data_IF_596079554952
#
_entry.id   IF_596079554952
#
_cell.length_a   1.000
_cell.length_b   1.000
_cell.length_c   1.000
_cell.angle_alpha   90.00
_cell.angle_beta   90.00
_cell.angle_gamma   90.00
#
_symmetry.space_group_name_H-M   'P 1'
#
loop_
_entity.id
_entity.type
_entity.pdbx_description
1 polymer ?
#
# COMPACT_ATOMS: atom_id res chain seq x y z
N UNK A 1 12.43 -28.00 -9.97
CA UNK A 1 12.02 -27.15 -8.60
C UNK A 1 12.74 -26.33 -8.24
N UNK A 2 13.17 -25.04 -7.92
CA UNK A 2 13.98 -24.57 -7.37
C UNK A 2 14.16 -25.06 -5.94
N UNK A 3 15.74 -24.86 -5.18
CA UNK A 3 15.51 -24.47 -4.20
C UNK A 3 15.53 -23.40 -3.04
N UNK A 4 14.45 -22.99 -2.56
CA UNK A 4 14.46 -21.67 -2.26
C UNK A 4 15.15 -21.41 -0.87
N UNK A 5 16.24 -22.14 -0.27
CA UNK A 5 17.22 -22.28 1.05
C UNK A 5 18.51 -21.22 0.38
N UNK A 6 18.59 -21.82 -1.15
CA UNK A 6 19.57 -21.43 -2.63
C UNK A 6 19.10 -19.78 -2.84
N UNK A 7 18.17 -20.16 -2.97
CA UNK A 7 17.46 -18.42 -3.60
C UNK A 7 17.29 -17.26 -2.36
N UNK A 8 17.61 -17.91 -1.59
CA UNK A 8 17.26 -17.09 -0.27
C UNK A 8 19.04 -15.95 -0.02
N UNK A 9 20.29 -16.77 -0.57
CA UNK A 9 21.28 -15.72 -0.92
C UNK A 9 20.87 -14.30 -1.74
N UNK A 10 20.33 -13.99 -2.39
CA UNK A 10 19.63 -13.21 -2.82
C UNK A 10 19.22 -11.91 -2.01
N UNK A 11 18.07 -12.15 -0.94
CA UNK A 11 17.86 -11.64 -0.10
C UNK A 11 18.78 -11.00 0.96
N UNK A 12 19.53 -10.08 0.82
CA UNK A 12 20.97 -9.54 1.44
C UNK A 12 20.73 -8.29 2.49
N UNK A 13 19.41 -8.44 2.81
CA UNK A 13 19.06 -7.47 3.59
C UNK A 13 17.50 -8.42 4.91
N UNK A 14 17.53 -9.05 4.14
CA UNK A 14 16.55 -10.31 5.22
C UNK A 14 14.96 -9.73 4.75
N UNK A 15 14.42 -9.12 3.73
CA UNK A 15 13.66 -8.82 3.36
C UNK A 15 12.19 -9.72 3.72
N UNK A 16 12.44 -10.99 2.99
CA UNK A 16 11.32 -12.15 3.11
C UNK A 16 11.23 -12.47 5.13
N UNK A 17 12.38 -12.43 6.04
CA UNK A 17 11.75 -12.12 6.77
C UNK A 17 10.88 -11.00 7.32
N UNK A 18 11.22 -9.35 7.13
CA UNK A 18 10.24 -8.50 7.32
C UNK A 18 9.39 -8.76 6.96
N UNK A 19 8.66 -8.93 5.82
CA UNK A 19 7.61 -9.55 5.52
C UNK A 19 6.67 -10.62 6.20
N UNK A 20 7.39 -11.93 6.60
CA UNK A 20 6.71 -12.76 7.53
C UNK A 20 6.55 -12.56 8.87
N UNK A 21 7.09 -11.01 9.31
CA UNK A 21 7.08 -10.48 10.92
C UNK A 21 5.58 -9.82 10.72
N UNK A 22 5.31 -9.49 9.48
CA UNK A 22 3.88 -8.34 9.83
C UNK A 22 3.12 -8.87 10.55
N UNK A 23 2.39 -9.85 10.86
CA UNK A 23 1.80 -10.09 11.77
C UNK A 23 1.94 -9.59 12.84
N UNK A 24 3.53 -9.25 13.06
CA UNK A 24 4.34 -8.94 14.82
C UNK A 24 4.21 -7.48 14.91
N UNK A 25 4.33 -6.88 13.44
CA UNK A 25 4.17 -5.62 13.43
C UNK A 25 2.78 -4.67 13.41
N UNK A 26 1.65 -5.75 12.75
CA UNK A 26 0.20 -5.43 13.28
C UNK A 26 0.19 -4.98 14.65
N UNK A 27 0.55 -6.05 15.43
CA UNK A 27 0.30 -6.62 16.88
C UNK A 27 1.57 -5.07 17.79
N UNK A 28 1.95 -4.66 16.95
CA UNK A 28 2.83 -3.26 17.78
C UNK A 28 2.09 -1.85 17.84
N UNK A 29 1.79 -2.03 16.28
CA UNK A 29 1.30 -0.56 15.65
C UNK A 29 0.22 -0.83 16.37
N UNK A 30 -0.96 -1.94 16.66
CA UNK A 30 -1.99 -1.90 17.13
C UNK A 30 -2.11 -1.12 18.81
N UNK A 31 -1.16 -1.42 19.23
CA UNK A 31 -0.65 -0.73 20.70
C UNK A 31 -0.29 0.74 20.10
N UNK A 32 0.50 0.78 19.34
CA UNK A 32 0.56 2.31 19.49
C UNK A 32 -0.37 3.13 19.02
N UNK A 33 -1.72 2.64 18.19
CA UNK A 33 -3.12 2.84 17.21
C UNK A 33 -3.57 3.28 18.42
N UNK A 34 -3.98 2.55 19.58
CA UNK A 34 -4.87 3.11 20.69
C UNK A 34 -4.04 3.82 21.61
N UNK A 35 -2.67 3.92 21.60
CA UNK A 35 -1.91 4.92 22.65
C UNK A 35 -2.47 6.26 21.63
N UNK A 36 -2.28 6.22 20.62
CA UNK A 36 -2.15 7.34 19.53
C UNK A 36 -3.66 7.98 19.72
N UNK A 37 -5.07 7.23 19.43
CA UNK A 37 -6.19 7.66 20.20
C UNK A 37 -6.46 8.64 21.24
N UNK A 38 -5.60 8.64 22.30
CA UNK A 38 -5.57 9.27 23.13
C UNK A 38 -5.31 10.76 23.43
N UNK A 39 -4.44 11.08 21.65
CA UNK A 39 -4.16 12.06 21.96
C UNK A 39 -4.84 12.98 21.74
N UNK A 40 -4.95 14.18 22.17
CA UNK A 40 -5.88 15.55 22.05
C UNK A 40 -5.81 15.99 20.80
N UNK A 41 -7.09 16.13 20.03
CA UNK A 41 -7.88 16.49 18.83
C UNK A 41 -7.04 17.91 18.82
N UNK A 42 -7.01 18.01 17.42
CA UNK A 42 -6.58 19.51 17.49
C UNK A 42 -7.49 20.13 16.69
N UNK A 43 -8.26 19.57 15.99
CA UNK A 43 -9.28 20.58 15.60
C UNK A 43 -10.39 21.19 16.65
N UNK A 44 -10.61 20.55 17.97
CA UNK A 44 -11.75 20.87 18.87
C UNK A 44 -12.95 20.52 18.57
N UNK A 45 -13.28 19.85 17.06
CA UNK A 45 -14.63 19.33 16.56
C UNK A 45 -14.18 18.01 15.72
N UNK A 46 -15.27 17.72 14.76
CA UNK A 46 -15.33 16.41 13.87
C UNK A 46 -14.75 17.10 12.57
N UNK A 47 -13.49 16.94 12.08
CA UNK A 47 -12.95 17.42 10.68
C UNK A 47 -14.28 17.12 9.88
N UNK A 48 -14.31 18.49 8.85
CA UNK A 48 -15.03 18.21 7.29
C UNK A 48 -14.10 17.24 7.02
N UNK A 49 -12.94 17.04 6.79
CA UNK A 49 -12.46 16.24 5.69
C UNK A 49 -10.84 15.68 6.09
N UNK A 50 -10.84 14.38 5.66
CA UNK A 50 -9.51 14.04 6.21
C UNK A 50 -8.12 14.14 4.80
N UNK A 51 -7.28 14.63 4.63
CA UNK A 51 -6.55 14.22 3.61
C UNK A 51 -4.56 13.84 4.34
N UNK A 52 -4.22 12.81 3.42
CA UNK A 52 -3.68 12.03 4.08
C UNK A 52 -2.22 12.41 2.75
N UNK A 53 -1.57 13.33 3.19
CA UNK A 53 -0.29 13.61 2.73
C UNK A 53 1.23 12.63 2.58
N UNK A 54 1.72 12.29 1.79
CA UNK A 54 2.36 10.56 1.47
C UNK A 54 2.92 10.31 0.78
N UNK A 55 3.75 9.44 0.49
CA UNK A 55 3.94 9.17 -1.12
C UNK A 55 4.73 7.75 -0.69
N UNK A 56 4.35 6.77 -2.06
CA UNK A 56 4.75 5.26 -1.76
C UNK A 56 4.44 4.92 -0.68
N UNK A 57 5.19 3.99 0.31
CA UNK A 57 4.79 3.07 1.19
C UNK A 57 4.33 3.84 2.86
N UNK A 58 4.27 5.32 2.14
CA UNK A 58 3.73 6.22 3.61
C UNK A 58 2.45 6.59 3.20
N UNK A 59 1.86 6.68 1.79
CA UNK A 59 0.82 7.14 0.96
C UNK A 59 -0.31 6.14 1.30
N UNK A 60 0.37 4.66 1.38
CA UNK A 60 -0.49 3.57 1.12
C UNK A 60 -1.32 2.93 2.03
N UNK A 61 -0.84 3.82 3.48
CA UNK A 61 -1.69 3.91 4.61
C UNK A 61 -2.93 4.39 4.36
N UNK A 62 -3.36 5.49 4.23
CA UNK A 62 -3.75 6.29 4.05
C UNK A 62 -4.86 5.66 2.80
N UNK A 63 -4.89 4.92 1.78
CA UNK A 63 -5.67 4.78 1.11
C UNK A 63 -6.56 2.91 1.55
N UNK A 64 -5.68 2.24 2.29
CA UNK A 64 -5.55 0.87 3.31
C UNK A 64 -7.06 1.64 4.18
N UNK A 65 -6.82 2.59 5.29
CA UNK A 65 -7.94 3.24 6.28
C UNK A 65 -8.99 3.92 5.76
N UNK A 66 -9.07 4.67 3.81
CA UNK A 66 -10.10 5.32 3.48
C UNK A 66 -10.72 4.17 2.89
N UNK A 67 -10.24 2.84 2.27
CA UNK A 67 -10.98 1.43 1.53
C UNK A 67 -11.47 0.80 2.71
N UNK A 68 -10.86 1.04 4.22
CA UNK A 68 -11.57 0.05 5.45
C UNK A 68 -13.15 0.92 6.00
N UNK A 69 -12.93 2.58 6.31
CA UNK A 69 -13.46 3.06 6.31
C UNK A 69 -15.09 3.49 5.81
N UNK A 70 -14.86 3.39 4.14
CA UNK A 70 -15.49 3.80 3.08
C UNK A 70 -17.13 3.42 3.18
N UNK A 71 -17.42 2.42 3.66
CA UNK A 71 -18.45 2.06 4.23
C UNK A 71 -19.67 2.54 5.51
N UNK A 72 -18.22 2.77 6.53
CA UNK A 72 -18.73 3.15 7.58
C UNK A 72 -19.46 4.96 7.81
N UNK A 73 -18.67 5.71 6.43
CA UNK A 73 -18.84 6.79 6.99
C UNK A 73 -18.35 7.61 7.56
N UNK A 74 -19.09 9.18 7.99
CA UNK A 74 -18.15 9.63 8.50
C UNK A 74 -17.75 11.04 7.57
N UNK A 75 -16.41 11.12 7.42
CA UNK A 75 -15.63 11.91 6.88
C UNK A 75 -15.03 11.37 5.32
N UNK A 76 -14.75 12.21 4.39
CA UNK A 76 -13.75 11.76 3.38
C UNK A 76 -12.69 11.95 3.45
N UNK A 77 -11.96 10.54 3.29
CA UNK A 77 -10.45 10.71 3.18
C UNK A 77 -9.82 10.42 1.96
N UNK A 78 -8.79 11.22 1.91
CA UNK A 78 -8.08 11.61 0.64
C UNK A 78 -6.86 11.78 0.24
N UNK A 79 -6.02 10.32 -0.14
CA UNK A 79 -5.02 10.22 -0.05
C UNK A 79 -4.30 11.17 -1.62
N UNK A 80 -3.35 12.26 -0.77
CA UNK A 80 -2.55 13.38 -1.23
C UNK A 80 -0.96 12.83 -1.87
N UNK A 81 -0.53 12.77 -3.35
CA UNK A 81 1.08 12.23 -3.70
C UNK A 81 1.84 12.88 -3.75
N UNK A 82 1.66 14.37 -3.86
CA UNK A 82 2.34 15.54 -4.81
C UNK A 82 2.71 16.41 -3.28
N UNK A 83 3.70 17.70 -3.99
CA UNK A 83 3.62 18.53 -3.11
C UNK A 83 2.62 19.61 -2.87
N UNK A 84 3.04 20.40 -1.64
CA UNK A 84 2.06 21.10 -1.16
C UNK A 84 0.66 20.70 -1.03
N UNK A 85 -0.23 21.22 -0.48
CA UNK A 85 -1.68 20.70 -0.18
C UNK A 85 -2.60 20.95 -1.48
N UNK A 86 -3.55 20.56 -1.47
CA UNK A 86 -4.52 20.44 -2.37
C UNK A 86 -5.10 21.92 -1.99
N UNK A 87 -6.18 22.11 -2.96
CA UNK A 87 -6.34 24.33 -2.66
C UNK A 87 -7.80 23.67 -1.75
N UNK A 88 -8.43 22.63 -1.63
CA UNK A 88 -9.89 22.58 -1.03
C UNK A 88 -9.52 22.68 0.66
N UNK A 89 -8.19 21.76 1.03
CA UNK A 89 -7.64 21.50 2.40
C UNK A 89 -8.02 23.46 3.03
N UNK A 90 -8.45 22.96 4.36
CA UNK A 90 -8.40 24.41 5.16
C UNK A 90 -8.49 24.03 6.30
N UNK A 91 -8.68 25.33 7.56
CA UNK A 91 -8.85 24.78 8.93
C UNK A 91 -9.98 24.28 9.51
N UNK A 92 -10.69 24.07 8.57
CA UNK A 92 -11.62 23.06 9.31
C UNK A 92 -11.20 21.11 8.79
N UNK A 93 -10.53 20.99 8.08
CA UNK A 93 -10.33 20.10 7.78
C UNK A 93 -8.73 19.25 8.63
N UNK A 94 -8.23 17.72 8.71
CA UNK A 94 -7.33 17.33 9.38
C UNK A 94 -6.32 16.75 7.86
N UNK A 95 -5.06 17.19 8.35
CA UNK A 95 -3.52 16.72 7.10
C UNK A 95 -3.12 15.64 7.93
N UNK A 96 -3.15 14.43 8.08
CA UNK A 96 -1.86 13.89 8.11
C UNK A 96 -1.23 13.47 7.19
N UNK A 97 0.24 14.30 7.83
CA UNK A 97 1.87 14.65 7.17
C UNK A 97 2.35 12.86 6.98
N UNK A 98 2.54 11.95 6.62
CA UNK A 98 3.06 10.32 6.73
C UNK A 98 4.27 10.46 5.69
N UNK A 99 5.41 10.16 6.66
CA UNK A 99 6.72 9.86 6.24
C UNK A 99 7.06 9.26 6.87
N UNK A 100 7.86 7.73 6.77
CA UNK A 100 8.34 6.98 7.21
C UNK A 100 10.12 7.23 7.43
N UNK A 101 10.19 8.02 6.81
CA UNK A 101 11.86 8.53 7.20
C UNK A 101 12.11 9.98 7.66
N UNK A 102 10.71 10.80 7.60
CA UNK A 102 10.30 11.84 8.03
C UNK A 102 11.27 12.98 7.22
N UNK A 103 11.91 12.36 5.59
CA UNK A 103 12.62 13.18 5.22
C UNK A 103 11.93 13.55 3.67
N UNK A 104 10.66 12.86 3.25
CA UNK A 104 10.30 13.21 2.11
C UNK A 104 9.52 14.22 1.27
N UNK A 105 10.62 14.55 0.43
CA UNK A 105 10.26 16.47 0.35
C UNK A 105 8.73 16.69 0.22
N UNK A 106 7.81 15.92 -0.64
CA UNK A 106 6.63 16.21 -1.20
C UNK A 106 5.68 16.38 0.01
N UNK A 107 6.14 15.50 0.96
CA UNK A 107 5.46 15.30 2.27
C UNK A 107 6.07 16.93 3.43
N UNK A 108 6.94 16.58 3.10
CA UNK A 108 7.53 17.73 4.03
C UNK A 108 7.28 19.74 3.58
N UNK A 109 6.64 19.46 2.18
CA UNK A 109 6.50 20.67 1.14
C UNK A 109 4.78 20.41 2.23
N UNK A 110 4.07 19.93 1.94
CA UNK A 110 2.32 19.65 2.35
C UNK A 110 2.45 20.17 3.97
N UNK A 111 3.32 19.28 4.98
CA UNK A 111 3.24 19.59 6.15
C UNK A 111 3.56 21.09 6.31
N UNK A 112 4.44 22.01 5.72
CA UNK A 112 4.90 23.23 5.72
C UNK A 112 3.83 24.20 5.32
N UNK A 113 3.26 23.75 4.27
CA UNK A 113 2.18 24.45 3.72
C UNK A 113 0.61 24.27 4.86
N UNK A 114 0.39 23.36 5.10
CA UNK A 114 -0.41 23.22 6.02
C UNK A 114 -0.48 23.87 7.32
N UNK A 115 1.45 24.10 8.12
CA UNK A 115 1.39 24.99 8.89
C UNK A 115 1.76 26.67 8.81
N UNK A 116 1.58 26.89 7.31
CA UNK A 116 1.81 28.15 6.94
C UNK A 116 0.17 28.39 6.76
N UNK A 117 -0.89 27.63 6.31
CA UNK A 117 -2.30 28.06 6.13
C UNK A 117 -3.41 27.77 7.32
N UNK A 118 -2.28 27.35 8.75
CA UNK A 118 -3.38 27.14 10.02
C UNK A 118 -4.09 26.17 9.97
N UNK A 119 -3.51 25.23 9.20
CA UNK A 119 -4.47 23.82 9.18
C UNK A 119 -4.00 23.22 10.17
N UNK A 120 -4.58 22.24 11.12
CA UNK A 120 -4.56 21.50 11.96
C UNK A 120 -3.99 19.78 11.19
N UNK A 121 -2.28 19.21 11.39
CA UNK A 121 -1.43 18.47 11.24
C UNK A 121 -1.38 17.10 12.34
N UNK A 122 -1.21 15.88 11.88
CA UNK A 122 -0.37 14.94 12.96
C UNK A 122 0.46 14.63 11.90
N UNK A 123 1.74 14.41 12.12
CA UNK A 123 2.90 14.31 11.45
C UNK A 123 2.91 12.48 11.98
N UNK A 124 3.15 11.81 11.41
CA UNK A 124 3.56 10.24 12.01
C UNK A 124 4.95 10.16 10.75
N UNK A 125 5.39 9.64 11.44
CA UNK A 125 7.22 9.15 11.33
C UNK A 125 7.85 8.79 12.17
N UNK A 126 9.01 7.35 11.52
CA UNK A 126 9.81 6.64 12.77
C UNK A 126 11.11 8.11 13.11
N UNK A 127 11.07 9.34 12.26
CA UNK A 127 12.02 10.39 12.60
C UNK A 127 12.40 11.03 11.86
N UNK A 128 13.07 11.89 11.58
CA UNK A 128 13.62 12.52 10.58
C UNK A 128 12.54 14.45 10.70
N UNK A 129 13.28 14.95 9.55
CA UNK A 129 12.99 16.61 10.00
C UNK A 129 11.49 16.51 9.97
N UNK A 130 10.53 15.84 9.31
CA UNK A 130 9.01 15.70 9.96
C UNK A 130 8.41 15.72 11.42
N UNK A 131 9.57 14.87 12.17
CA UNK A 131 8.89 15.01 13.52
C UNK A 131 9.73 16.37 14.37
N UNK A 132 11.13 16.39 14.10
CA UNK A 132 11.80 17.64 14.66
C UNK A 132 10.43 18.58 14.32
N UNK A 133 10.35 18.99 13.47
CA UNK A 133 9.38 20.21 13.00
C UNK A 133 8.00 20.32 14.02
N UNK A 134 7.24 19.21 14.08
CA UNK A 134 5.86 18.78 14.60
C UNK A 134 6.24 19.21 16.00
N UNK A 135 7.24 18.96 16.87
CA UNK A 135 7.41 18.78 18.24
C UNK A 135 7.49 20.03 18.26
N UNK A 136 8.62 20.93 17.75
CA UNK A 136 8.88 22.02 17.57
C UNK A 136 7.38 22.91 17.69
N UNK A 137 6.45 22.30 16.91
CA UNK A 137 5.54 23.04 16.30
C UNK A 137 4.36 22.92 17.25
N UNK A 138 4.15 21.71 17.75
CA UNK A 138 3.41 21.25 19.26
C UNK A 138 3.81 22.15 20.35
N UNK A 139 5.25 22.10 20.83
CA UNK A 139 5.45 22.96 21.82
C UNK A 139 5.31 24.37 21.77
N UNK A 140 5.42 25.23 20.68
CA UNK A 140 4.86 26.59 20.12
C UNK A 140 3.43 26.32 20.19
N UNK A 141 2.47 25.66 20.85
CA UNK A 141 1.08 25.54 20.90
C UNK A 141 0.46 25.55 19.43
N UNK A 142 1.04 25.38 18.52
CA UNK A 142 0.33 25.16 16.93
C UNK A 142 -0.46 24.00 17.00
N UNK A 143 -1.78 23.82 16.23
CA UNK A 143 -2.76 22.77 16.33
C UNK A 143 -1.71 21.79 15.47
N UNK A 144 -0.96 21.07 16.39
CA UNK A 144 -0.06 20.17 15.74
C UNK A 144 0.14 18.64 16.74
N UNK A 145 -0.20 17.64 16.08
CA UNK A 145 0.04 16.48 17.26
C UNK A 145 1.28 15.78 16.27
N UNK A 146 2.17 15.10 16.55
CA UNK A 146 2.77 13.86 16.24
C UNK A 146 2.89 12.39 16.88
N UNK A 147 3.14 11.23 15.93
CA UNK A 147 3.02 9.85 16.18
C UNK A 147 4.61 9.44 15.55
N UNK A 148 5.39 8.97 16.72
CA UNK A 148 6.57 8.46 16.29
C UNK A 148 6.41 6.70 16.37
N UNK A 149 6.64 6.12 15.38
CA UNK A 149 6.31 4.78 15.17
C UNK A 149 7.76 4.04 14.81
N UNK A 150 8.10 2.57 15.23
CA UNK A 150 9.31 2.41 15.03
C UNK A 150 10.23 2.43 13.59
N UNK A 151 11.01 2.71 13.55
CA UNK A 151 12.60 3.06 12.73
C UNK A 151 12.57 1.55 12.48
N UNK A 152 14.17 1.81 11.10
CA UNK A 152 15.04 0.70 11.07
C UNK A 152 14.31 -0.18 9.75
N UNK A 153 12.92 -0.02 9.38
CA UNK A 153 12.84 -0.81 7.85
C UNK A 153 12.71 0.08 6.44
N UNK A 154 12.56 -0.84 5.51
CA UNK A 154 12.10 0.01 4.47
C UNK A 154 10.84 0.32 4.50
N UNK A 155 10.47 1.50 3.74
CA UNK A 155 9.00 1.99 4.22
C UNK A 155 7.94 1.28 3.81
N UNK A 156 8.08 0.67 2.70
CA UNK A 156 7.25 -0.55 2.22
C UNK A 156 6.79 -1.61 2.71
N UNK A 157 7.96 -1.72 3.72
CA UNK A 157 7.62 -3.04 4.61
C UNK A 157 7.13 -2.38 6.29
N UNK A 158 6.78 -1.55 5.98
CA UNK A 158 6.41 -0.62 7.37
C UNK A 158 4.83 -0.02 7.23
N UNK A 159 4.19 -0.97 6.51
CA UNK A 159 2.59 -0.60 6.40
C UNK A 159 1.95 -1.01 7.95
N UNK A 160 1.94 -1.97 8.60
CA UNK A 160 1.12 -1.54 9.93
C UNK A 160 1.47 -0.33 10.77
N UNK A 161 3.03 -0.02 10.82
CA UNK A 161 2.60 1.45 11.17
C UNK A 161 2.61 2.69 10.66
N UNK A 162 2.35 2.68 9.70
CA UNK A 162 1.68 3.64 8.93
C UNK A 162 0.38 3.94 8.56
N UNK A 163 -0.09 2.97 9.17
CA UNK A 163 -1.71 2.59 8.93
C UNK A 163 -2.01 2.48 10.11
N UNK A 164 -2.26 1.93 10.83
CA UNK A 164 -2.63 1.66 12.57
C UNK A 164 -2.69 2.98 12.77
N UNK A 165 -1.76 3.94 13.27
CA UNK A 165 -1.84 5.08 13.95
C UNK A 165 -2.89 5.56 13.30
N UNK A 166 -3.11 5.60 11.94
CA UNK A 166 -4.38 6.77 10.88
C UNK A 166 -5.60 6.45 11.27
N UNK A 167 -5.43 4.58 11.12
CA UNK A 167 -7.03 4.58 11.36
C UNK A 167 -7.65 4.68 12.88
N UNK A 168 -6.67 4.51 13.97
CA UNK A 168 -7.33 5.10 15.52
C UNK A 168 -7.43 6.16 15.64
N UNK A 169 -6.85 7.25 15.42
CA UNK A 169 -6.78 8.48 15.14
C UNK A 169 -8.21 9.10 14.62
N UNK A 170 -8.12 8.44 12.73
CA UNK A 170 -9.58 8.82 12.44
C UNK A 170 -10.67 8.78 13.01
N UNK A 171 -10.55 7.36 13.25
CA UNK A 171 -12.47 6.74 14.00
C UNK A 171 -12.41 7.39 15.25
N UNK A 172 -10.94 7.78 16.39
CA UNK A 172 -11.83 8.22 18.06
C UNK A 172 -12.07 9.83 17.43
N UNK A 173 -11.19 10.56 15.82
CA UNK A 173 -12.23 11.98 16.04
C UNK A 173 -12.67 11.77 14.89
N UNK A 174 -13.66 11.35 14.55
CA UNK A 174 -14.82 11.29 13.58
C UNK A 174 -15.99 10.93 14.23
N UNK A 175 -15.93 10.23 15.66
CA UNK A 175 -16.92 9.19 16.08
C UNK A 175 -17.07 8.01 15.41
N UNK A 176 -15.82 7.21 14.73
CA UNK A 176 -16.47 6.17 13.89
C UNK A 176 -15.99 4.99 15.18
N UNK A 177 -16.94 3.79 14.80
CA UNK A 177 -16.53 2.85 16.21
C UNK A 177 -15.50 2.49 16.15
N UNK A 178 -14.85 1.75 17.58
CA UNK A 178 -13.48 1.58 18.00
C UNK A 178 -13.09 0.35 16.65
N UNK A 179 -11.95 0.89 15.93
CA UNK A 179 -11.40 -0.23 14.85
C UNK A 179 -10.89 -1.20 15.47
N UNK A 180 -10.89 -1.84 16.66
CA UNK A 180 -10.24 -2.91 17.89
C UNK A 180 -10.73 -4.44 17.36
N UNK A 181 -11.79 -4.72 17.25
CA UNK A 181 -12.59 -5.68 16.81
C UNK A 181 -12.09 -6.35 15.27
N UNK A 182 -12.45 -5.10 14.40
CA UNK A 182 -11.47 -5.33 12.74
C UNK A 182 -9.56 -5.96 13.35
N UNK A 183 -9.36 -5.11 13.55
CA UNK A 183 -7.50 -5.29 13.92
C UNK A 183 -7.48 -6.61 14.75
N UNK A 184 -8.11 -7.37 15.71
CA UNK A 184 -7.61 -8.35 16.35
C UNK A 184 -8.01 -9.79 15.79
N UNK A 185 -9.55 -9.34 14.78
CA UNK A 185 -9.50 -10.40 14.03
C UNK A 185 -8.48 -10.61 12.79
N UNK A 186 -7.99 -9.47 11.95
CA UNK A 186 -6.68 -9.07 11.23
C UNK A 186 -5.59 -9.88 11.40
N UNK A 187 -5.43 -9.46 12.91
CA UNK A 187 -3.97 -10.24 13.19
C UNK A 187 -4.13 -11.89 13.66
N UNK A 188 -5.40 -12.35 14.01
CA UNK A 188 -5.32 -13.85 13.73
C UNK A 188 -5.44 -14.13 12.44
N UNK A 189 -6.21 -13.60 11.60
CA UNK A 189 -6.35 -14.09 9.57
C UNK A 189 -4.76 -13.84 9.67
N UNK A 190 -4.44 -13.12 9.70
CA UNK A 190 -2.62 -12.91 9.29
C UNK A 190 -1.67 -14.14 9.85
N UNK A 191 -1.47 -14.39 11.75
CA UNK A 191 -0.50 -15.25 11.96
C UNK A 191 -1.19 -16.50 11.17
N UNK A 192 -2.36 -17.35 10.69
CA UNK A 192 -2.98 -18.45 10.19
C UNK A 192 -1.81 -18.18 8.70
N UNK A 193 -2.26 -17.11 7.76
CA UNK A 193 -2.04 -16.80 6.85
C UNK A 193 0.03 -17.04 7.00
N UNK A 194 0.29 -16.39 8.00
CA UNK A 194 1.87 -16.93 7.46
C UNK A 194 1.86 -18.13 7.67
N UNK A 195 1.90 -18.81 8.63
CA UNK A 195 2.13 -20.18 8.72
C UNK A 195 2.41 -21.29 6.97
N UNK A 196 1.45 -20.47 6.23
CA UNK A 196 1.34 -20.94 5.22
C UNK A 196 1.72 -20.38 4.11
N UNK A 197 2.53 -19.24 4.29
CA UNK A 197 3.09 -18.45 3.43
C UNK A 197 4.82 -18.49 3.48
N UNK A 198 5.22 -19.00 4.90
CA UNK A 198 6.23 -18.77 5.57
C UNK A 198 7.36 -19.57 4.56
N UNK A 199 9.04 -18.86 4.29
CA UNK A 199 9.82 -19.31 3.26
C UNK A 199 10.14 -21.29 3.83
N UNK A 200 10.03 -21.50 5.15
CA UNK A 200 10.60 -22.60 5.26
C UNK A 200 9.73 -24.19 5.26
N UNK A 201 8.09 -23.83 4.83
CA UNK A 201 7.30 -24.45 4.15
C UNK A 201 7.15 -25.47 3.16
N UNK A 202 6.53 -25.97 2.40
CA UNK A 202 6.04 -26.59 1.39
C UNK A 202 6.07 -25.79 0.62
N UNK A 203 5.99 -25.55 -0.81
CA UNK A 203 5.80 -24.54 -1.81
C UNK A 203 4.29 -24.33 -1.97
N UNK A 204 3.68 -22.96 -1.36
CA UNK A 204 2.33 -22.71 -1.33
C UNK A 204 2.22 -21.74 -2.41
N UNK A 205 1.06 -20.95 -1.76
CA UNK A 205 0.41 -20.17 -2.76
C UNK A 205 1.07 -19.35 -3.57
N UNK A 206 2.12 -18.60 -2.41
CA UNK A 206 2.82 -17.26 -3.23
C UNK A 206 3.68 -17.86 -4.11
N UNK A 207 4.78 -18.90 -3.41
CA UNK A 207 5.51 -19.83 -4.48
C UNK A 207 5.50 -19.48 -5.93
N UNK A 208 4.24 -20.71 -6.02
CA UNK A 208 3.35 -20.72 -7.37
C UNK A 208 3.04 -19.57 -8.53
N UNK A 209 2.57 -18.55 -7.18
CA UNK A 209 2.25 -17.46 -8.35
C UNK A 209 3.23 -16.54 -8.99
N UNK A 210 4.50 -16.38 -7.52
CA UNK A 210 6.02 -15.89 -7.89
C UNK A 210 6.22 -16.18 -9.04
N UNK A 211 6.35 -17.75 -9.54
CA UNK A 211 7.05 -18.42 -10.61
C UNK A 211 5.82 -18.00 -11.86
N UNK A 212 4.37 -17.94 -11.54
CA UNK A 212 3.69 -17.62 -12.57
C UNK A 212 3.50 -16.95 -13.21
N UNK A 213 4.23 -15.57 -12.53
CA UNK A 213 4.20 -14.05 -12.93
C UNK A 213 5.37 -13.75 -13.65
N UNK A 214 6.32 -15.01 -14.18
CA UNK A 214 7.87 -14.31 -14.57
C UNK A 214 7.74 -14.78 -16.42
N UNK A 215 8.58 -13.54 -16.88
CA UNK A 215 8.45 -13.63 -18.20
C UNK A 215 7.59 -13.41 -19.42
N UNK A 216 6.23 -13.15 -18.43
CA UNK A 216 4.95 -12.50 -19.23
C UNK A 216 4.13 -11.11 -18.21
N UNK A 217 3.01 -10.43 -19.32
CA UNK A 217 2.32 -9.43 -18.70
C UNK A 217 1.38 -9.71 -17.77
N UNK A 218 1.49 -8.97 -16.58
CA UNK A 218 1.22 -9.36 -14.79
C UNK A 218 -0.10 -8.04 -14.97
N UNK A 219 -1.66 -8.51 -14.92
CA UNK A 219 -2.63 -8.12 -14.14
C UNK A 219 -3.35 -8.40 -13.31
N UNK A 220 -3.87 -7.44 -12.00
CA UNK A 220 -3.92 -7.61 -10.75
C UNK A 220 -5.16 -6.61 -10.82
N UNK A 221 -6.30 -7.22 -10.71
CA UNK A 221 -7.55 -6.81 -10.71
C UNK A 221 -8.48 -6.95 -9.84
N UNK A 222 -8.58 -5.93 -8.98
CA UNK A 222 -9.18 -5.63 -7.80
C UNK A 222 -11.03 -5.44 -7.34
N UNK A 223 -11.68 -6.23 -6.53
CA UNK A 223 -13.02 -5.80 -6.57
C UNK A 223 -13.34 -4.82 -5.18
N UNK A 224 -13.89 -3.53 -5.92
CA UNK A 224 -14.24 -2.69 -4.81
C UNK A 224 -13.29 -2.23 -4.31
N UNK A 225 -13.28 -1.21 -3.25
CA UNK A 225 -12.72 -0.07 -2.48
C UNK A 225 -11.37 -1.18 -2.12
N UNK A 226 -11.65 -2.44 -1.29
CA UNK A 226 -10.59 -3.34 -0.57
C UNK A 226 -9.60 -3.58 -2.15
N UNK A 227 -10.33 -4.18 -2.98
CA UNK A 227 -9.62 -5.30 -4.09
C UNK A 227 -8.63 -3.73 -4.83
N UNK A 228 -9.26 -2.71 -4.64
CA UNK A 228 -8.47 -1.31 -5.64
C UNK A 228 -7.12 -0.90 -5.23
N UNK A 229 -7.59 -1.17 -3.44
CA UNK A 229 -5.89 -0.86 -2.73
C UNK A 229 -5.30 -1.91 -2.12
N UNK A 230 -5.62 -3.05 -2.57
CA UNK A 230 -5.00 -4.84 -2.39
C UNK A 230 -3.99 -4.40 -3.85
N UNK A 231 -5.08 -4.16 -5.19
CA UNK A 231 -4.30 -4.50 -6.42
C UNK A 231 -2.95 -3.13 -6.65
N UNK A 232 -3.44 -1.94 -6.34
CA UNK A 232 -1.86 -1.00 -6.25
C UNK A 232 -1.02 -1.47 -5.16
N UNK A 233 -1.42 -2.22 -4.46
CA UNK A 233 -0.54 -2.54 -3.25
C UNK A 233 0.14 -3.56 -4.09
N UNK A 234 0.01 -4.43 -4.77
CA UNK A 234 0.38 -5.71 -5.50
C UNK A 234 1.34 -5.34 -6.52
N UNK A 235 0.89 -4.16 -7.26
CA UNK A 235 1.54 -3.26 -8.25
C UNK A 235 3.09 -3.02 -7.92
N UNK A 236 2.73 -2.00 -6.73
CA UNK A 236 3.90 -1.13 -5.76
C UNK A 236 5.11 -2.32 -5.73
N UNK A 237 4.75 -3.51 -5.23
CA UNK A 237 5.55 -4.25 -4.41
C UNK A 237 5.92 -4.88 -5.12
N UNK A 238 5.50 -5.30 -6.60
CA UNK A 238 6.27 -6.10 -7.88
C UNK A 238 7.22 -5.35 -8.50
N UNK A 239 6.91 -3.54 -8.44
CA UNK A 239 7.98 -3.08 -9.01
C UNK A 239 8.64 -2.38 -7.79
N UNK A 240 8.97 -2.58 -7.00
CA UNK A 240 10.03 -2.27 -6.33
C UNK A 240 10.84 -3.44 -5.58
N UNK A 241 10.08 -4.95 -5.44
CA UNK A 241 10.93 -5.39 -4.97
C UNK A 241 11.76 -6.22 -6.11
N UNK A 242 10.45 -7.32 -6.79
CA UNK A 242 10.79 -8.06 -7.89
C UNK A 242 11.38 -6.83 -9.36
N UNK A 243 11.42 -5.78 -9.45
CA UNK A 243 11.73 -5.01 -10.79
C UNK A 243 10.42 -6.10 -12.12
N UNK A 244 9.64 -5.42 -11.65
CA UNK A 244 8.26 -6.66 -12.92
C UNK A 244 7.39 -5.42 -12.71
N UNK A 245 7.27 -5.00 -14.25
CA UNK A 245 6.15 -3.87 -14.34
C UNK A 245 5.01 -4.74 -14.31
N UNK A 246 3.89 -4.43 -13.23
CA UNK A 246 2.86 -4.91 -13.29
C UNK A 246 1.59 -3.99 -13.56
N UNK A 247 0.33 -3.88 -13.58
CA UNK A 247 -0.55 -3.21 -14.30
C UNK A 247 -1.76 -3.88 -13.25
N UNK A 248 -2.31 -2.49 -11.97
CA UNK A 248 -3.03 -3.22 -11.48
C UNK A 248 -4.28 -2.33 -12.11
N UNK A 249 -5.67 -2.68 -12.05
CA UNK A 249 -6.85 -1.80 -12.00
C UNK A 249 -8.20 -2.75 -10.91
N UNK A 250 -9.00 -2.04 -11.05
CA UNK A 250 -10.15 -2.53 -10.73
C UNK A 250 -11.85 -2.45 -10.59
N UNK A 251 -12.83 -3.49 -10.75
CA UNK A 251 -13.87 -3.36 -10.49
C UNK A 251 -15.17 -2.37 -9.98
N UNK A 252 -16.12 -1.56 -10.81
CA UNK A 252 -16.48 -2.27 -12.48
C UNK A 252 -15.34 -1.08 -12.97
N UNK A 253 -15.13 -0.18 -12.54
CA UNK A 253 -13.85 0.76 -13.67
C UNK A 253 -13.12 0.33 -14.74
N UNK A 254 -12.66 -1.03 -14.32
CA UNK A 254 -12.00 -1.95 -15.79
C UNK A 254 -13.21 -2.15 -16.79
N UNK A 255 -14.43 -2.42 -16.68
CA UNK A 255 -15.18 -3.16 -17.79
C UNK A 255 -15.79 -1.95 -18.45
N UNK A 256 -14.97 -0.80 -18.13
CA UNK A 256 -15.48 0.23 -18.59
C UNK A 256 -14.51 1.17 -19.97
N UNK A 257 -12.92 0.56 -19.64
CA UNK A 257 -11.79 0.80 -20.46
C UNK A 257 -10.85 -0.13 -20.48
N UNK A 258 -10.80 -0.99 -19.80
CA UNK A 258 -9.73 -1.94 -19.95
C UNK A 258 -9.89 -3.39 -20.98
N UNK A 259 -11.32 -3.82 -20.44
CA UNK A 259 -12.10 -4.78 -21.32
C UNK A 259 -11.74 -4.88 -22.58
N UNK A 260 -11.60 -3.58 -23.36
CA UNK A 260 -11.65 -2.94 -24.93
C UNK A 260 -10.26 -3.36 -25.09
N UNK A 261 -8.85 -2.91 -24.19
CA UNK A 261 -7.69 -3.70 -24.66
C UNK A 261 -7.86 -5.18 -24.52
N UNK A 262 -8.12 -5.93 -23.99
CA UNK A 262 -8.23 -7.34 -24.41
C UNK A 262 -9.12 -7.66 -25.41
N UNK A 263 -9.94 -6.99 -26.35
CA UNK A 263 -10.38 -7.32 -27.70
C UNK A 263 -9.08 -7.27 -28.37
N UNK A 264 -8.69 -6.39 -28.58
CA UNK A 264 -6.80 -6.19 -29.52
C UNK A 264 -6.87 -7.68 -29.02
N UNK A 265 -6.47 -8.49 -28.25
CA UNK A 265 -5.37 -9.47 -27.99
C UNK A 265 -6.35 -10.78 -28.60
N UNK A 266 -5.78 -11.34 -29.69
CA UNK A 266 -6.41 -12.52 -30.10
C UNK A 266 -6.28 -13.75 -29.03
N UNK A 267 -7.14 -14.60 -29.59
CA UNK A 267 -7.15 -15.65 -28.35
C UNK A 267 -5.66 -16.45 -29.13
N UNK A 268 -5.54 -17.22 -28.16
CA UNK A 268 -4.19 -17.94 -28.40
C UNK A 268 -4.53 -19.47 -29.42
N UNK A 269 -5.40 -19.34 -29.16
CA UNK A 269 -5.63 -20.76 -30.31
C UNK A 269 -6.05 -20.19 -31.79
N UNK A 270 -5.66 -18.94 -31.77
CA UNK A 270 -5.81 -18.57 -33.21
C UNK A 270 -4.05 -18.21 -33.45
N UNK A 271 -3.46 -18.23 -32.67
CA UNK A 271 -1.59 -17.69 -33.12
C UNK A 271 -1.57 -19.42 -34.18
N UNK A 272 -0.93 -18.41 -35.24
CA UNK A 272 -0.20 -19.54 -36.30
C UNK A 272 0.89 -20.49 -35.69
N UNK A 273 0.53 -21.82 -35.57
CA UNK A 273 1.66 -22.66 -35.07
C UNK A 273 2.94 -22.31 -35.43
N UNK A 274 3.95 -21.68 -34.58
CA UNK A 274 5.18 -21.73 -34.97
C UNK A 274 5.32 -20.24 -34.74
N UNK A 275 4.51 -19.25 -34.61
CA UNK A 275 4.60 -17.65 -34.28
C UNK A 275 4.83 -17.81 -33.05
N UNK A 276 6.38 -17.39 -32.43
CA UNK A 276 6.43 -17.43 -31.60
C UNK A 276 5.57 -16.14 -30.45
N UNK A 277 4.70 -16.65 -29.61
CA UNK A 277 3.68 -16.11 -28.94
C UNK A 277 3.94 -16.40 -27.48
N UNK A 278 4.76 -15.77 -27.07
CA UNK A 278 5.78 -15.74 -25.36
C UNK A 278 4.29 -16.17 -24.44
N UNK A 279 4.85 -16.62 -23.02
CA UNK A 279 4.02 -16.80 -22.03
C UNK A 279 2.72 -16.16 -22.14
N UNK A 280 1.37 -16.64 -22.20
CA UNK A 280 0.07 -16.14 -21.99
C UNK A 280 0.15 -15.01 -20.48
N UNK A 281 -0.28 -13.75 -21.01
CA UNK A 281 -0.64 -12.73 -19.82
C UNK A 281 -1.57 -13.90 -18.38
N UNK A 282 -1.29 -13.21 -17.38
CA UNK A 282 -1.08 -13.84 -15.78
C UNK A 282 -2.15 -12.59 -15.70
N UNK A 283 -3.88 -13.06 -15.28
CA UNK A 283 -4.41 -11.98 -14.52
C UNK A 283 -4.62 -12.58 -13.37
N UNK A 284 -4.15 -11.96 -12.27
CA UNK A 284 -4.97 -11.98 -10.84
C UNK A 284 -5.99 -11.63 -10.26
N UNK A 285 -6.70 -12.21 -10.03
CA UNK A 285 -8.47 -11.90 -9.45
C UNK A 285 -8.39 -11.86 -8.13
N UNK A 286 -7.91 -10.50 -7.01
CA UNK A 286 -8.24 -10.22 -6.02
C UNK A 286 -9.77 -10.20 -5.61
N UNK A 287 -10.03 -11.27 -4.68
CA UNK A 287 -11.83 -11.50 -4.29
C UNK A 287 -11.94 -11.14 -3.02
N UNK A 288 -13.33 -10.88 -2.53
CA UNK A 288 -13.89 -10.47 -1.23
C UNK A 288 -15.42 -11.70 -1.19
N UNK A 289 -15.66 -12.78 -1.70
CA UNK A 289 -16.73 -13.07 -2.17
C UNK A 289 -18.08 -12.88 -1.25
N UNK A 290 -17.60 -12.76 0.09
CA UNK A 290 -18.52 -12.23 1.49
C UNK A 290 -18.77 -10.75 1.43
N UNK A 291 -17.88 -10.07 0.79
CA UNK A 291 -18.24 -8.50 0.72
C UNK A 291 -18.21 -7.81 -0.23
N UNK A 292 -18.54 -8.70 -1.40
CA UNK A 292 -18.33 -8.37 -2.80
C UNK A 292 -20.30 -7.74 -2.97
N UNK A 293 -20.46 -6.75 -3.59
CA UNK A 293 -22.26 -6.60 -4.26
C UNK A 293 -22.02 -7.65 -5.67
N UNK A 294 -23.47 -7.92 -5.53
CA UNK A 294 -23.51 -9.17 -6.56
C UNK A 294 -23.35 -8.72 -7.78
N UNK A 295 -23.84 -7.52 -8.32
CA UNK A 295 -23.38 -7.36 -9.58
C UNK A 295 -21.69 -6.94 -9.83
N UNK A 296 -20.90 -6.93 -8.81
CA UNK A 296 -19.23 -7.05 -8.93
C UNK A 296 -18.89 -8.35 -8.82
N UNK A 297 -19.74 -9.34 -8.36
CA UNK A 297 -19.42 -10.91 -8.67
C UNK A 297 -19.86 -10.99 -9.83
N UNK A 298 -20.83 -10.97 -10.71
CA UNK A 298 -21.33 -11.65 -11.84
C UNK A 298 -20.21 -10.70 -12.98
N UNK A 299 -20.05 -9.13 -12.59
CA UNK A 299 -18.87 -8.64 -13.70
C UNK A 299 -17.14 -9.52 -13.24
N UNK A 300 -17.29 -9.99 -12.29
CA UNK A 300 -16.22 -10.59 -12.81
C UNK A 300 -16.00 -11.79 -13.17
N UNK A 301 -17.14 -12.54 -12.98
CA UNK A 301 -17.49 -13.94 -13.80
C UNK A 301 -17.96 -13.66 -15.16
N UNK A 302 -18.49 -12.63 -16.14
CA UNK A 302 -18.13 -12.04 -17.01
C UNK A 302 -17.27 -11.98 -17.79
N UNK A 303 -16.25 -11.12 -17.15
CA UNK A 303 -14.89 -10.72 -17.87
C UNK A 303 -13.54 -11.82 -17.38
N UNK A 304 -14.09 -12.86 -16.31
CA UNK A 304 -12.85 -13.97 -16.45
C UNK A 304 -13.51 -14.86 -17.81
N UNK A 305 -15.19 -15.22 -18.24
CA UNK A 305 -15.08 -16.10 -19.25
C UNK A 305 -14.62 -15.21 -20.34
N UNK A 306 -14.98 -13.98 -20.96
CA UNK A 306 -14.21 -13.25 -21.83
C UNK A 306 -12.89 -13.41 -21.87
N UNK A 307 -11.91 -13.21 -21.16
CA UNK A 307 -10.51 -13.22 -21.03
C UNK A 307 -10.36 -15.06 -20.98
N UNK A 308 -11.09 -15.84 -20.87
CA UNK A 308 -10.25 -17.59 -20.54
C UNK A 308 -9.56 -18.17 -21.97
N UNK A 309 -9.55 -17.62 -23.15
CA UNK A 309 -8.71 -17.75 -24.35
C UNK A 309 -7.04 -16.69 -24.21
N UNK A 310 -7.27 -15.64 -23.78
CA UNK A 310 -6.34 -14.10 -23.68
C UNK A 310 -5.22 -14.41 -22.69
N UNK A 311 -6.04 -15.23 -21.29
CA UNK A 311 -5.31 -15.00 -20.42
C UNK A 311 -5.01 -16.02 -19.54
N UNK A 312 -3.95 -16.70 -18.85
CA UNK A 312 -4.21 -17.11 -17.46
C UNK A 312 -4.76 -16.68 -16.51
N UNK A 313 -5.35 -17.05 -15.51
CA UNK A 313 -6.33 -16.48 -14.60
C UNK A 313 -6.03 -17.27 -13.07
N UNK A 314 -5.73 -16.41 -12.21
CA UNK A 314 -5.49 -16.82 -11.07
C UNK A 314 -6.42 -16.18 -9.78
N UNK A 315 -7.21 -17.36 -9.11
CA UNK A 315 -7.79 -16.54 -8.07
C UNK A 315 -7.45 -16.02 -7.03
N UNK A 316 -7.09 -15.06 -6.29
CA UNK A 316 -6.96 -15.20 -4.98
C UNK A 316 -8.00 -14.45 -3.71
N UNK A 317 -8.80 -15.14 -2.73
CA UNK A 317 -9.61 -15.18 -2.29
C UNK A 317 -8.74 -14.65 -0.98
N UNK A 318 -9.82 -13.15 -0.20
CA UNK A 318 -9.99 -12.07 0.93
C UNK A 318 -10.22 -13.21 1.98
N UNK A 319 -9.10 -13.78 3.37
CA UNK A 319 -9.76 -14.01 4.43
C UNK A 319 -10.16 -13.61 5.33
N UNK A 320 -11.64 -13.77 6.19
CA UNK A 320 -11.92 -12.55 7.40
C UNK A 320 -12.80 -12.75 6.64
N UNK A 321 -13.75 -11.57 7.89
CA UNK A 321 -15.10 -11.49 7.71
C UNK A 321 -14.76 -10.06 7.68
N UNK A 322 -14.35 -9.06 8.36
CA UNK A 322 -13.54 -7.96 8.69
C UNK A 322 -12.88 -7.44 7.50
N UNK A 323 -13.25 -6.03 7.14
CA UNK A 323 -12.76 -5.50 6.17
C UNK A 323 -11.19 -5.52 5.86
N UNK A 324 -10.85 -4.75 7.30
CA UNK A 324 -9.30 -4.45 7.35
C UNK A 324 -8.67 -6.33 7.51
N UNK A 325 -9.39 -7.20 8.07
CA UNK A 325 -8.81 -8.57 7.84
C UNK A 325 -8.74 -9.17 5.86
N UNK A 326 -10.05 -8.48 5.54
CA UNK A 326 -9.87 -8.85 3.89
C UNK A 326 -8.80 -8.10 3.56
N UNK A 327 -8.73 -7.20 3.41
CA UNK A 327 -7.73 -5.91 3.30
C UNK A 327 -6.23 -6.63 3.16
N UNK A 328 -5.95 -7.06 4.44
CA UNK A 328 -4.65 -7.14 5.09
C UNK A 328 -4.35 -8.49 4.45
N UNK A 329 -4.93 -9.44 4.82
CA UNK A 329 -4.64 -11.23 4.10
C UNK A 329 -4.72 -11.00 2.71
N UNK A 330 -5.33 -9.87 1.24
CA UNK A 330 -4.83 -10.15 0.05
C UNK A 330 -3.84 -9.19 0.24
N UNK A 331 -3.12 -8.35 0.65
CA UNK A 331 -2.07 -7.61 0.73
C UNK A 331 -0.96 -8.54 1.15
N UNK A 332 -0.66 -9.43 2.18
CA UNK A 332 -0.01 -10.42 3.06
C UNK A 332 0.59 -11.17 1.80
N UNK A 333 -0.32 -11.78 1.11
CA UNK A 333 -0.15 -12.70 -0.40
C UNK A 333 0.66 -11.89 -1.19
N UNK A 334 0.58 -11.18 -1.55
CA UNK A 334 0.75 -10.16 -2.77
C UNK A 334 2.58 -9.39 -1.80
N UNK A 335 2.73 -9.04 -1.25
CA UNK A 335 4.42 -8.92 -0.46
C UNK A 335 4.85 -9.94 -0.47
N UNK A 336 4.77 -11.35 -0.08
CA UNK A 336 4.89 -12.55 -0.37
C UNK A 336 5.73 -12.92 -2.03
N UNK A 337 4.62 -13.15 -2.74
CA UNK A 337 4.85 -12.75 -4.20
C UNK A 337 5.52 -11.65 -4.53
N UNK A 338 5.44 -10.55 -4.23
CA UNK A 338 6.52 -9.84 -4.71
C UNK A 338 8.18 -10.51 -4.65
N UNK A 339 8.36 -10.78 -2.56
CA UNK A 339 9.61 -10.89 -2.34
C UNK A 339 10.18 -12.05 -3.30
N UNK A 340 9.34 -13.30 -3.61
CA UNK A 340 9.63 -14.74 -4.26
C UNK A 340 10.04 -14.44 -5.81
N UNK A 341 9.16 -13.59 -6.37
CA UNK A 341 9.65 -13.50 -7.75
C UNK A 341 11.03 -12.46 -7.77
N UNK A 342 10.94 -11.32 -6.98
CA UNK A 342 12.67 -11.21 -6.59
C UNK A 342 13.83 -12.00 -6.64
N UNK A 343 13.67 -12.95 -5.47
CA UNK A 343 14.45 -13.98 -5.24
C UNK A 343 14.40 -15.31 -6.79
N UNK A 344 14.08 -15.33 -7.27
CA UNK A 344 13.57 -16.50 -8.64
C UNK A 344 14.20 -15.51 -9.59
N UNK A 345 14.65 -14.39 -9.83
CA UNK A 345 15.05 -13.23 -10.43
C UNK A 345 16.37 -13.40 -10.25
N UNK A 346 16.84 -14.17 -9.03
CA UNK A 346 18.07 -13.12 -8.80
C UNK A 346 18.28 -12.13 -8.07
N UNK A 347 17.56 -11.21 -8.15
CA UNK A 347 17.32 -10.09 -7.64
C UNK A 347 17.47 -9.19 -6.09
N UNK A 348 18.09 -9.17 -5.91
CA UNK A 348 17.39 -8.39 -3.96
C UNK A 348 16.37 -7.45 -3.72
N UNK A 349 15.34 -8.17 -3.57
CA UNK A 349 14.58 -7.28 -2.98
C UNK A 349 14.28 -6.09 -2.14
N UNK A 350 15.44 -5.86 -1.10
CA UNK A 350 15.77 -4.45 -0.56
C UNK A 350 16.10 -3.68 -1.64
N UNK A 351 16.85 -3.59 -2.54
CA UNK A 351 17.65 -3.08 -3.25
C UNK A 351 16.94 -1.35 -4.41
N UNK A 352 16.93 -0.29 -4.14
CA UNK A 352 16.40 0.75 -4.78
C UNK A 352 16.99 1.75 -5.62
N UNK A 353 18.06 1.24 -6.35
CA UNK A 353 19.04 1.92 -7.17
C UNK A 353 18.66 3.13 -7.93
N UNK A 354 17.22 2.57 -8.73
CA UNK A 354 16.86 4.10 -9.41
C UNK A 354 15.96 5.15 -8.18
N UNK A 355 15.59 4.78 -7.33
CA UNK A 355 15.31 5.66 -6.36
C UNK A 355 16.55 6.67 -5.84
N UNK A 356 17.01 5.54 -5.33
CA UNK A 356 18.70 6.57 -4.55
C UNK A 356 19.28 7.44 -6.01
N UNK A 357 19.19 6.63 -7.02
CA UNK A 357 19.80 8.14 -7.93
C UNK A 357 19.02 9.18 -8.08
N UNK A 358 17.58 8.77 -8.16
CA UNK A 358 16.78 10.37 -8.63
C UNK A 358 16.64 11.12 -7.36
N UNK A 359 16.76 10.56 -5.80
CA UNK A 359 16.70 11.54 -5.06
C UNK A 359 18.09 12.56 -4.94
N UNK A 360 19.11 11.79 -5.31
CA UNK A 360 20.60 12.14 -5.20
C UNK A 360 20.74 13.04 -6.10
N UNK A 361 19.99 12.97 -7.32
CA UNK A 361 19.87 14.26 -8.53
C UNK A 361 19.09 15.46 -8.58
N UNK A 362 17.91 14.93 -7.62
CA UNK A 362 17.47 16.61 -6.96
C UNK A 362 17.97 16.91 -6.36
N UNK A 363 18.58 16.29 -4.91
CA UNK A 363 19.14 16.98 -4.01
C UNK A 363 20.35 18.23 -4.89
N UNK A 364 21.23 17.42 -5.94
CA UNK A 364 21.94 18.09 -6.30
C UNK A 364 21.35 20.08 -7.49
N UNK A 365 19.81 19.60 -7.58
CA UNK A 365 19.36 20.69 -8.58
C UNK A 365 19.19 21.49 -7.24
N UNK A 366 18.48 21.10 -5.97
CA UNK A 366 18.30 22.10 -5.12
C UNK A 366 19.56 23.25 -4.72
N UNK A 367 20.15 22.37 -3.92
CA UNK A 367 21.98 22.93 -3.84
C UNK A 367 22.51 23.82 -4.45
N UNK A 368 22.17 23.67 -5.99
CA UNK A 368 22.68 24.81 -7.07
C UNK A 368 21.78 26.30 -6.97
N UNK A 369 20.48 26.19 -6.85
CA UNK A 369 19.44 27.02 -6.76
C UNK A 369 19.13 27.58 -5.02
N UNK A 370 20.08 26.85 -4.37
CA UNK A 370 20.43 28.10 -2.85
C UNK A 370 21.83 28.70 -3.04
N UNK A 371 22.68 28.56 -3.91
CA UNK A 371 24.23 28.99 -3.96
C UNK A 371 24.07 30.10 -5.07
N UNK A 372 22.83 30.05 -5.62
CA UNK A 372 22.26 31.63 -6.74
C UNK A 372 21.93 32.72 -5.92
N UNK A 373 21.74 32.93 -4.69
CA UNK A 373 21.14 33.65 -4.62
C UNK A 373 22.03 34.70 -3.44
N UNK A 374 23.34 35.07 -2.87
CA UNK A 374 23.94 35.72 -2.59
C UNK A 374 24.80 36.15 -3.29
N UNK A 375 24.29 37.23 -3.88
CA UNK A 375 24.74 38.64 -4.08
C UNK A 375 24.21 39.89 -4.31
#
# INVERSE_FOLDING_TARGET
MENWSALRTHDRSGMLNVVAAFPHQVEEAYRLGREAANLTNPLQRVPRSVCVAGLGGSAIGGDFVAAVLEPEGGVPILVHRDYDLPGWVSDGDLVFAVSYSGNTEETLSAYAEARRRGVPVVAVSSGGRLLERAAADEAAGAPVRYVRIPGGLAPRAALGYLMLPLLYLVTAWTGLPDPSPQVEEAIAILHRQARELEPNGPEGLAQRLARALLGRPVFIYGCGSIGRAAAYRWQCQLNENAKLLAHGHFFPELNHNEIMGWEGEAPRSAAAPGAGAGPAPLLVLLRQPEGEHPRITARVEITADLLGGKAEQVTVEAAGRGRLAQLLSLTYIGDFVSVYAALLRGLDPSAIHSIDLLKRRLAEIQDAAGTGTRN
#
